data_IF_661194662364
#
_entry.id   IF_661194662364
#
_cell.length_a   1.000
_cell.length_b   1.000
_cell.length_c   1.000
_cell.angle_alpha   90.00
_cell.angle_beta   90.00
_cell.angle_gamma   90.00
#
_symmetry.space_group_name_H-M   'P 1'
#
loop_
_entity.id
_entity.type
_entity.pdbx_description
1 polymer ?
#
# COMPACT_ATOMS: atom_id res chain seq x y z
N UNK A 1 16.08 17.17 19.76
CA UNK A 1 15.83 15.87 19.26
C UNK A 1 17.22 15.37 19.00
N UNK A 2 16.64 13.99 19.31
CA UNK A 2 17.98 12.56 19.04
C UNK A 2 17.98 11.79 18.53
N UNK A 3 18.76 11.69 17.27
CA UNK A 3 19.34 10.57 16.39
C UNK A 3 18.95 9.01 17.13
N UNK A 4 18.43 8.59 16.69
CA UNK A 4 17.72 7.27 16.70
C UNK A 4 18.25 6.18 15.55
N UNK A 5 17.86 4.91 16.23
CA UNK A 5 17.35 4.30 15.27
C UNK A 5 15.93 3.97 15.33
N UNK A 6 14.97 3.08 14.31
CA UNK A 6 13.87 2.44 14.49
C UNK A 6 14.30 1.69 13.43
N UNK A 7 13.24 0.39 13.36
CA UNK A 7 12.96 -0.14 12.32
C UNK A 7 11.71 -0.09 11.79
N UNK A 8 12.15 -0.09 10.35
CA UNK A 8 10.82 -0.01 8.89
C UNK A 8 11.20 -1.26 8.04
N UNK A 9 9.94 -2.09 7.93
CA UNK A 9 9.17 -3.31 6.96
C UNK A 9 9.83 -2.30 5.32
N UNK A 10 10.01 -3.27 4.69
CA UNK A 10 10.81 -2.37 3.31
C UNK A 10 10.50 -4.30 2.91
N UNK A 11 9.81 -4.57 2.12
CA UNK A 11 9.25 -5.65 1.33
C UNK A 11 9.33 -6.99 2.18
N UNK A 12 8.54 -7.28 3.05
CA UNK A 12 8.65 -7.99 4.22
C UNK A 12 9.80 -8.11 5.45
N UNK A 13 10.91 -7.31 4.76
CA UNK A 13 12.31 -7.23 5.52
C UNK A 13 12.30 -6.28 6.65
N UNK A 14 12.63 -6.28 7.98
CA UNK A 14 13.12 -5.31 8.61
C UNK A 14 14.43 -4.84 8.43
N UNK A 15 14.43 -3.33 8.22
CA UNK A 15 15.61 -2.63 7.98
C UNK A 15 15.52 -1.12 9.03
N UNK A 16 16.93 -1.55 9.89
CA UNK A 16 16.76 -0.20 10.46
C UNK A 16 17.53 1.18 10.08
N UNK A 17 16.75 2.24 10.33
CA UNK A 17 17.08 3.62 9.66
C UNK A 17 16.85 4.08 10.63
N UNK A 18 17.96 5.79 10.30
CA UNK A 18 18.32 6.71 11.21
C UNK A 18 16.87 7.25 10.99
N UNK A 19 16.49 7.75 12.56
CA UNK A 19 15.19 8.42 13.04
C UNK A 19 15.40 9.39 14.09
N UNK A 20 14.06 10.07 13.69
CA UNK A 20 13.90 11.12 14.78
C UNK A 20 12.78 11.62 15.19
N UNK A 21 12.70 12.31 16.29
CA UNK A 21 10.83 12.26 16.92
C UNK A 21 10.75 14.22 16.68
N UNK A 22 9.66 14.79 16.26
CA UNK A 22 9.35 15.83 15.95
C UNK A 22 7.70 15.92 16.21
N UNK A 23 7.41 16.81 17.37
CA UNK A 23 6.32 16.80 17.46
C UNK A 23 5.12 15.31 17.64
N UNK A 24 5.87 14.53 18.17
CA UNK A 24 5.37 13.11 18.38
C UNK A 24 5.00 12.16 17.05
N UNK A 25 5.98 12.57 16.09
CA UNK A 25 6.28 11.87 15.11
C UNK A 25 7.11 11.14 14.54
N UNK A 26 7.26 10.05 14.28
CA UNK A 26 8.83 9.69 14.00
C UNK A 26 9.29 9.85 12.52
N UNK A 27 10.37 10.93 12.27
CA UNK A 27 10.52 11.32 10.72
C UNK A 27 11.85 9.72 10.79
N UNK A 28 11.81 9.20 9.39
CA UNK A 28 12.99 8.21 9.02
C UNK A 28 13.82 8.99 7.80
N UNK A 29 15.38 8.57 8.07
CA UNK A 29 15.79 8.93 6.52
C UNK A 29 15.95 7.79 5.68
N UNK A 30 15.44 7.85 4.33
CA UNK A 30 16.09 6.54 3.43
C UNK A 30 16.67 7.26 2.83
N UNK A 31 17.71 6.42 1.81
CA UNK A 31 18.73 5.88 0.54
C UNK A 31 20.22 6.36 1.23
N UNK A 32 21.02 6.25 0.40
CA UNK A 32 21.93 6.29 0.90
C UNK A 32 23.30 7.92 0.36
N UNK A 33 22.94 7.80 -1.13
CA UNK A 33 23.77 9.03 -1.21
C UNK A 33 22.64 10.58 -1.46
N UNK A 34 21.24 10.04 -1.71
CA UNK A 34 20.26 11.59 -1.91
C UNK A 34 19.26 10.61 -0.60
N UNK A 35 19.65 11.39 0.99
CA UNK A 35 19.00 11.08 1.70
C UNK A 35 17.75 12.05 1.94
N UNK A 36 16.66 11.42 1.80
CA UNK A 36 15.21 11.50 1.92
C UNK A 36 14.52 10.95 3.10
N UNK A 37 13.96 12.56 3.65
CA UNK A 37 13.05 11.81 5.41
C UNK A 37 11.52 12.06 4.65
N UNK A 38 11.14 11.00 5.09
CA UNK A 38 10.00 10.84 5.44
C UNK A 38 9.41 10.57 6.80
N UNK A 39 8.09 11.20 7.24
CA UNK A 39 7.07 10.41 8.14
C UNK A 39 7.16 8.96 8.27
N UNK A 40 7.29 8.03 8.63
CA UNK A 40 6.87 6.73 9.33
C UNK A 40 5.62 6.30 9.30
N UNK A 41 4.53 5.01 8.45
CA UNK A 41 3.70 5.01 8.41
C UNK A 41 2.90 6.05 8.02
N UNK A 42 2.89 7.20 7.25
CA UNK A 42 2.49 8.22 7.17
C UNK A 42 0.86 7.87 6.33
N UNK A 43 0.54 7.23 6.13
CA UNK A 43 -0.43 6.85 5.28
C UNK A 43 -1.56 6.33 6.63
N UNK A 44 -1.14 6.13 7.41
CA UNK A 44 -2.18 5.37 8.51
C UNK A 44 -1.90 6.79 9.67
N UNK A 45 -1.45 7.78 9.36
CA UNK A 45 -1.44 8.58 10.36
C UNK A 45 -2.41 9.42 10.23
N UNK A 46 -3.48 9.67 11.30
CA UNK A 46 -4.84 10.51 11.41
C UNK A 46 -4.47 12.36 10.97
N UNK A 47 -4.90 12.97 9.82
CA UNK A 47 -4.52 14.06 9.73
C UNK A 47 -2.78 14.22 9.01
N UNK A 48 -2.02 13.22 8.43
CA UNK A 48 -0.70 13.02 8.47
C UNK A 48 0.06 14.11 9.02
N UNK A 49 0.80 15.11 8.18
CA UNK A 49 1.73 16.30 8.61
C UNK A 49 0.76 17.27 8.69
N UNK A 50 -0.71 17.69 8.02
CA UNK A 50 -1.52 18.39 8.85
C UNK A 50 -0.71 19.88 8.96
N UNK A 51 -0.95 20.51 9.76
CA UNK A 51 -0.64 21.79 10.26
C UNK A 51 0.87 22.14 10.42
N UNK A 52 1.66 20.87 10.90
CA UNK A 52 2.82 20.32 11.44
C UNK A 52 3.84 20.72 10.53
N UNK A 53 3.37 20.49 9.51
CA UNK A 53 4.41 20.79 8.04
C UNK A 53 5.28 21.94 8.13
N UNK A 54 5.28 23.28 8.48
CA UNK A 54 6.36 24.08 8.52
C UNK A 54 7.33 23.69 9.77
N UNK A 55 6.63 23.48 10.75
CA UNK A 55 7.55 23.27 12.23
C UNK A 55 8.01 22.13 11.61
N UNK A 56 7.81 20.63 11.21
CA UNK A 56 8.98 19.75 10.72
C UNK A 56 9.61 20.45 9.91
N UNK A 57 9.43 20.72 8.92
CA UNK A 57 10.34 21.50 7.91
C UNK A 57 11.62 22.37 8.91
N UNK A 58 11.69 22.92 9.50
CA UNK A 58 12.25 24.08 10.82
C UNK A 58 13.54 23.27 10.99
N UNK A 59 12.49 22.09 12.11
CA UNK A 59 13.11 20.99 12.84
C UNK A 59 13.86 20.14 11.80
N UNK A 60 13.89 20.08 11.01
CA UNK A 60 15.01 19.39 10.10
C UNK A 60 15.85 19.34 9.07
N UNK A 61 15.53 20.96 9.36
CA UNK A 61 16.91 21.82 8.44
C UNK A 61 18.11 21.98 9.94
N UNK A 62 17.58 22.17 10.74
CA UNK A 62 18.46 22.50 12.28
C UNK A 62 19.00 20.92 12.92
N UNK A 63 18.13 20.01 12.68
CA UNK A 63 18.70 18.81 13.39
C UNK A 63 19.21 17.78 12.85
N UNK A 64 19.48 16.44 13.01
CA UNK A 64 20.66 15.64 13.46
C UNK A 64 20.27 14.25 12.36
N UNK A 65 19.24 14.17 12.03
CA UNK A 65 18.69 13.50 10.88
C UNK A 65 19.40 13.68 9.46
N UNK A 66 20.32 14.96 9.17
CA UNK A 66 20.77 15.11 8.06
C UNK A 66 20.43 14.64 6.48
N UNK A 67 19.27 14.91 6.36
CA UNK A 67 18.65 14.34 5.36
C UNK A 67 18.80 16.00 4.03
N UNK A 68 18.75 15.13 2.88
CA UNK A 68 18.44 16.59 1.80
C UNK A 68 17.12 17.16 1.48
N UNK A 69 16.51 15.90 1.30
CA UNK A 69 15.22 16.41 1.01
C UNK A 69 13.98 15.80 2.01
N UNK A 70 13.10 16.73 2.57
CA UNK A 70 11.66 16.19 3.06
C UNK A 70 10.56 16.10 2.29
N UNK A 71 9.45 15.01 2.33
CA UNK A 71 8.20 14.65 1.55
C UNK A 71 7.67 14.49 2.29
N UNK A 72 6.46 14.85 2.30
CA UNK A 72 5.09 14.29 3.09
C UNK A 72 3.74 14.61 2.09
N UNK A 73 2.97 13.66 1.90
CA UNK A 73 1.82 13.78 1.46
C UNK A 73 0.63 14.58 2.27
N UNK A 74 -0.64 15.29 1.05
CA UNK A 74 -2.09 15.66 1.92
C UNK A 74 -2.44 14.15 1.84
N UNK A 75 -3.74 14.51 2.78
CA UNK A 75 -4.82 13.03 2.98
C UNK A 75 -5.88 13.55 2.75
N UNK A 76 -6.85 12.60 2.68
CA UNK A 76 -8.61 12.54 1.96
C UNK A 76 -8.70 13.13 3.57
N UNK A 77 -9.94 14.26 3.15
CA UNK A 77 -10.57 14.62 1.99
C UNK A 77 -9.95 15.87 1.42
N UNK A 78 -8.48 16.29 2.04
CA UNK A 78 -8.17 17.60 1.40
C UNK A 78 -7.47 17.66 -0.05
N UNK A 79 -7.86 17.50 -0.61
CA UNK A 79 -7.47 17.20 -2.24
C UNK A 79 -6.60 18.87 -3.07
N UNK A 80 -7.03 19.87 -2.22
CA UNK A 80 -6.44 21.10 -2.83
C UNK A 80 -5.21 21.19 -2.63
N UNK A 81 -4.24 21.76 -3.01
CA UNK A 81 -2.70 21.97 -2.07
C UNK A 81 -3.03 22.86 -1.74
N UNK A 82 -2.19 22.87 -0.79
CA UNK A 82 -1.71 23.87 0.61
C UNK A 82 -0.80 24.74 0.59
N UNK A 83 0.40 23.64 0.44
CA UNK A 83 1.65 24.43 0.94
C UNK A 83 2.02 24.67 -0.72
N UNK A 84 3.52 25.97 -0.58
CA UNK A 84 4.22 26.30 -1.83
C UNK A 84 5.10 25.87 -1.52
N UNK A 85 4.96 24.25 -1.60
CA UNK A 85 6.44 23.32 -1.75
C UNK A 85 6.71 22.69 -3.37
N UNK A 86 7.65 22.21 -3.59
CA UNK A 86 7.60 21.11 -4.76
C UNK A 86 6.58 20.78 -4.81
N UNK A 87 5.64 20.56 -5.61
CA UNK A 87 4.33 19.75 -5.31
C UNK A 87 4.23 18.81 -7.24
N UNK A 88 3.87 17.62 -6.42
CA UNK A 88 3.95 15.96 -6.98
C UNK A 88 1.99 15.62 -6.77
N UNK A 89 1.88 14.84 -7.86
CA UNK A 89 0.88 13.67 -7.44
C UNK A 89 0.68 12.60 -6.78
N UNK A 90 0.17 12.15 -6.00
CA UNK A 90 0.06 10.62 -5.23
C UNK A 90 -1.34 10.20 -6.03
N UNK A 91 -1.07 8.83 -7.05
CA UNK A 91 -2.56 8.65 -7.70
C UNK A 91 -2.80 7.48 -6.60
N UNK A 92 -4.34 7.63 -6.05
CA UNK A 92 -4.96 6.44 -5.10
C UNK A 92 -6.24 6.22 -5.83
N UNK A 93 -6.81 5.08 -5.55
CA UNK A 93 -7.71 4.08 -5.87
C UNK A 93 -8.73 4.63 -4.83
N UNK A 94 -9.93 5.34 -5.02
CA UNK A 94 -10.68 5.49 -3.54
C UNK A 94 -12.47 5.32 -4.05
N UNK A 95 -13.00 4.80 -3.10
CA UNK A 95 -14.33 4.69 -2.84
C UNK A 95 -14.86 5.32 -2.47
N UNK A 96 -15.31 6.40 -2.83
CA UNK A 96 -15.96 7.96 -2.21
C UNK A 96 -17.32 7.02 -1.63
N UNK A 97 -18.10 7.09 -0.21
CA UNK A 97 -19.02 6.41 0.00
C UNK A 97 -20.21 7.48 0.66
N UNK A 98 -21.45 7.40 0.13
CA UNK A 98 -22.88 7.80 0.37
C UNK A 98 -23.50 7.30 0.64
N UNK A 99 -23.90 5.88 0.35
CA UNK A 99 -24.68 4.82 0.37
C UNK A 99 -24.07 3.23 0.19
N UNK A 100 -24.10 2.03 0.74
CA UNK A 100 -23.78 0.64 0.50
C UNK A 100 -24.83 0.58 -0.84
N UNK A 101 -25.98 0.77 -0.43
CA UNK A 101 -26.64 0.34 -1.98
C UNK A 101 -26.34 1.40 -3.04
N UNK A 102 -26.09 2.50 -3.37
CA UNK A 102 -25.85 3.55 -4.19
C UNK A 102 -24.37 3.01 -4.92
N UNK A 103 -23.72 2.39 -3.81
CA UNK A 103 -22.46 2.29 -4.13
C UNK A 103 -22.57 0.77 -5.26
N UNK A 104 -23.34 -0.43 -4.89
CA UNK A 104 -23.35 -1.30 -5.43
C UNK A 104 -24.39 -1.31 -6.78
N UNK A 105 -25.20 -0.41 -6.92
CA UNK A 105 -26.11 0.23 -8.22
C UNK A 105 -25.27 1.15 -9.04
N UNK A 106 -23.93 1.88 -8.88
CA UNK A 106 -22.88 2.31 -9.19
C UNK A 106 -21.30 1.43 -10.17
N UNK A 107 -21.32 0.56 -9.37
CA UNK A 107 -20.07 0.12 -9.74
C UNK A 107 -20.53 -0.76 -11.53
N UNK A 108 -19.48 -1.64 -11.96
CA UNK A 108 -20.03 -2.22 -13.16
C UNK A 108 -20.72 -3.46 -12.87
N UNK A 109 -21.27 -3.99 -14.06
CA UNK A 109 -22.00 -5.03 -13.76
C UNK A 109 -21.80 -6.29 -13.70
N UNK A 110 -20.30 -6.68 -14.12
CA UNK A 110 -19.40 -7.76 -14.04
C UNK A 110 -18.86 -7.58 -12.49
N UNK A 111 -18.67 -6.48 -12.18
CA UNK A 111 -18.58 -6.79 -10.31
C UNK A 111 -20.02 -7.16 -9.43
N UNK A 112 -20.85 -6.57 -10.01
CA UNK A 112 -22.30 -6.64 -9.05
C UNK A 112 -22.32 -8.43 -9.62
N UNK A 113 -22.10 -8.92 -10.63
CA UNK A 113 -22.23 -10.10 -11.02
C UNK A 113 -21.29 -11.09 -9.83
N UNK A 114 -20.17 -10.77 -9.63
CA UNK A 114 -19.21 -11.14 -9.27
C UNK A 114 -19.24 -11.32 -7.37
N UNK A 115 -19.87 -10.23 -6.93
CA UNK A 115 -20.20 -10.70 -5.98
C UNK A 115 -21.42 -11.60 -5.36
N UNK A 116 -22.72 -11.72 -6.27
CA UNK A 116 -23.51 -12.24 -6.29
C UNK A 116 -22.95 -13.43 -6.59
N UNK A 117 -22.27 -13.91 -7.53
CA UNK A 117 -21.08 -15.02 -7.58
C UNK A 117 -20.93 -16.23 -6.82
N UNK A 118 -20.20 -15.13 -5.73
CA UNK A 118 -19.17 -15.40 -4.32
C UNK A 118 -20.81 -16.16 -3.72
N UNK A 119 -21.44 -15.52 -3.63
CA UNK A 119 -22.71 -15.75 -2.36
C UNK A 119 -23.24 -17.10 -2.90
N UNK A 120 -23.54 -17.22 -4.20
CA UNK A 120 -24.17 -17.94 -4.93
C UNK A 120 -22.77 -19.66 -4.59
N UNK A 121 -21.47 -19.57 -5.07
CA UNK A 121 -21.13 -20.21 -4.81
C UNK A 121 -20.34 -20.78 -3.19
N UNK A 122 -21.20 -20.42 -2.16
CA UNK A 122 -20.92 -20.49 -0.57
C UNK A 122 -20.16 -19.78 0.36
N UNK A 123 -19.38 -18.98 -0.27
CA UNK A 123 -18.65 -17.16 0.17
C UNK A 123 -19.72 -17.08 1.10
N UNK A 124 -18.88 -16.60 2.20
CA UNK A 124 -19.44 -15.93 3.20
C UNK A 124 -18.46 -15.19 3.88
N UNK A 125 -18.60 -14.30 4.04
CA UNK A 125 -17.97 -12.78 3.95
C UNK A 125 -18.20 -12.37 5.46
N UNK A 126 -17.07 -12.14 6.51
CA UNK A 126 -17.79 -11.48 7.79
C UNK A 126 -16.43 -10.94 8.59
N UNK A 127 -16.66 -9.70 9.02
CA UNK A 127 -15.99 -9.25 10.36
C UNK A 127 -15.03 -10.64 11.16
N UNK A 128 -14.01 -10.56 11.19
CA UNK A 128 -12.98 -11.95 12.15
C UNK A 128 -12.43 -10.62 12.73
N UNK A 129 -11.81 -11.60 14.38
CA UNK A 129 -10.96 -11.22 15.38
C UNK A 129 -9.88 -11.59 14.87
N UNK A 130 -8.70 -11.07 15.37
CA UNK A 130 -7.36 -11.58 15.07
C UNK A 130 -6.76 -12.36 16.44
N UNK A 131 -7.20 -13.88 16.26
CA UNK A 131 -6.84 -15.05 16.66
C UNK A 131 -5.74 -15.91 15.67
N UNK A 132 -5.69 -17.41 16.96
CA UNK A 132 -4.51 -18.04 15.91
C UNK A 132 -4.87 -19.09 14.56
N UNK A 133 -6.16 -18.77 14.76
CA UNK A 133 -6.69 -19.79 13.60
C UNK A 133 -6.65 -18.32 12.07
N UNK A 134 -7.46 -17.42 12.36
CA UNK A 134 -6.74 -16.20 11.32
C UNK A 134 -5.68 -16.45 10.73
N UNK A 135 -4.81 -16.11 11.52
CA UNK A 135 -2.98 -16.61 11.34
C UNK A 135 -2.58 -17.67 10.70
N UNK A 136 -3.15 -18.71 11.11
CA UNK A 136 -3.06 -19.64 10.38
C UNK A 136 -3.67 -19.97 8.94
N UNK A 137 -4.88 -19.40 8.27
CA UNK A 137 -5.66 -19.44 7.33
C UNK A 137 -4.74 -18.11 6.85
N UNK A 138 -4.13 -17.19 6.86
CA UNK A 138 -3.34 -16.00 7.06
C UNK A 138 -2.41 -16.71 6.24
N UNK A 139 -1.40 -17.69 6.93
CA UNK A 139 -0.25 -18.13 6.27
C UNK A 139 -0.11 -19.27 5.80
N UNK A 140 -1.52 -19.74 5.48
CA UNK A 140 -1.79 -20.98 4.20
C UNK A 140 -2.25 -20.09 3.31
N UNK A 141 -2.56 -18.86 2.87
CA UNK A 141 -2.91 -18.20 1.85
C UNK A 141 -1.60 -17.66 1.34
N UNK A 142 -0.75 -17.15 2.25
CA UNK A 142 0.54 -16.66 1.71
C UNK A 142 1.33 -17.74 1.14
N UNK A 143 1.26 -19.14 1.63
CA UNK A 143 2.54 -19.97 1.43
C UNK A 143 1.61 -20.47 -0.25
N UNK A 144 0.65 -19.85 -0.50
CA UNK A 144 0.14 -20.98 -1.66
C UNK A 144 0.79 -21.26 -3.29
N UNK A 145 1.55 -19.93 -3.57
CA UNK A 145 3.00 -19.44 -4.53
C UNK A 145 4.12 -18.69 -4.02
N UNK A 146 4.91 -19.17 -4.27
CA UNK A 146 6.19 -18.09 -4.10
C UNK A 146 6.24 -17.30 -5.07
N UNK A 147 5.60 -17.11 -6.05
CA UNK A 147 5.61 -16.03 -7.17
C UNK A 147 3.95 -15.73 -7.03
N UNK A 148 3.86 -14.38 -7.13
CA UNK A 148 2.35 -13.77 -7.43
C UNK A 148 2.89 -12.61 -8.76
N UNK A 149 1.74 -12.94 -9.19
CA UNK A 149 1.60 -11.83 -10.46
C UNK A 149 3.31 -11.64 -10.98
N UNK A 150 4.02 -12.79 -11.56
CA UNK A 150 5.32 -12.53 -12.35
C UNK A 150 6.37 -12.37 -11.09
N UNK A 151 6.37 -11.89 -9.65
CA UNK A 151 7.29 -11.54 -9.27
C UNK A 151 7.19 -12.46 -8.13
N UNK A 152 8.14 -12.46 -6.89
CA UNK A 152 8.67 -13.17 -5.80
C UNK A 152 7.95 -12.56 -5.09
N UNK A 153 6.96 -13.41 -4.11
CA UNK A 153 6.02 -13.08 -3.18
C UNK A 153 7.10 -13.21 -2.20
N UNK A 154 7.36 -11.54 -1.18
CA UNK A 154 8.16 -11.77 0.17
C UNK A 154 6.98 -12.06 1.08
N UNK A 155 5.71 -12.61 1.53
CA UNK A 155 5.21 -13.17 2.39
C UNK A 155 5.14 -14.63 2.36
N UNK A 156 5.62 -15.60 1.78
CA UNK A 156 5.96 -16.86 0.95
C UNK A 156 7.02 -17.46 2.05
N UNK A 157 6.69 -18.21 2.85
CA UNK A 157 7.99 -18.88 3.53
C UNK A 157 8.29 -18.06 4.83
N UNK A 158 7.50 -17.22 5.31
CA UNK A 158 7.42 -16.67 6.66
C UNK A 158 6.60 -17.98 7.96
N UNK A 159 6.70 -17.54 9.29
CA UNK A 159 6.93 -18.51 9.94
C UNK A 159 5.76 -17.61 10.58
N UNK A 160 4.31 -18.70 11.45
CA UNK A 160 3.04 -18.51 11.97
C UNK A 160 3.88 -17.28 12.62
N UNK A 161 4.42 -17.40 13.78
CA UNK A 161 5.08 -16.11 14.62
C UNK A 161 5.02 -14.80 14.11
N UNK A 162 6.44 -14.85 12.68
CA UNK A 162 6.39 -13.80 11.58
C UNK A 162 4.94 -13.12 11.00
N UNK A 163 4.05 -13.84 10.67
CA UNK A 163 2.93 -13.50 10.31
C UNK A 163 2.20 -12.79 11.22
N UNK A 164 1.89 -13.28 12.71
CA UNK A 164 1.70 -13.01 13.83
C UNK A 164 2.04 -11.22 13.96
N UNK A 165 3.17 -11.34 13.96
CA UNK A 165 3.56 -9.88 14.49
C UNK A 165 3.62 -8.83 13.59
N UNK A 166 3.34 -9.43 12.09
CA UNK A 166 3.07 -8.69 10.83
C UNK A 166 1.83 -8.32 11.19
N UNK A 167 0.87 -9.00 11.81
CA UNK A 167 -0.59 -8.58 11.69
C UNK A 167 -1.05 -7.39 12.84
N UNK A 168 -0.47 -7.85 13.57
CA UNK A 168 -0.30 -7.07 15.21
C UNK A 168 0.18 -5.41 14.56
N UNK A 169 0.32 -5.16 13.77
CA UNK A 169 0.67 -3.47 13.42
C UNK A 169 -0.56 -2.45 13.40
N UNK A 170 -0.75 -1.67 14.03
CA UNK A 170 -2.10 -0.67 14.01
C UNK A 170 -2.95 -1.57 14.43
N UNK A 171 -2.86 -2.60 15.11
CA UNK A 171 -4.54 -3.94 15.43
C UNK A 171 -5.66 -2.17 15.68
N UNK A 172 -5.23 -1.74 16.81
CA UNK A 172 -5.98 -1.08 17.86
C UNK A 172 -7.34 0.02 17.01
N UNK A 173 -6.76 -0.02 15.59
CA UNK A 173 -7.37 0.86 14.45
C UNK A 173 -7.55 0.14 13.92
N UNK A 174 -7.56 -1.01 13.47
CA UNK A 174 -7.86 -2.19 12.36
C UNK A 174 -8.69 -3.02 12.24
N UNK A 175 -9.36 -3.26 11.37
CA UNK A 175 -10.40 -4.72 11.39
C UNK A 175 -9.94 -5.49 10.31
N UNK A 176 -10.48 -6.74 10.57
CA UNK A 176 -10.13 -7.92 9.93
C UNK A 176 -11.30 -8.40 8.87
N UNK A 177 -11.43 -8.95 7.82
CA UNK A 177 -12.51 -9.41 7.20
C UNK A 177 -12.29 -10.31 6.72
N UNK A 178 -12.72 -12.11 6.67
CA UNK A 178 -12.57 -13.39 6.33
C UNK A 178 -13.21 -13.53 5.36
N UNK A 179 -13.10 -14.19 4.05
CA UNK A 179 -13.70 -14.78 3.10
C UNK A 179 -13.77 -16.52 3.47
N UNK A 180 -14.51 -17.30 4.22
CA UNK A 180 -14.84 -18.59 4.01
C UNK A 180 -15.59 -19.30 3.22
N UNK A 181 -14.96 -20.17 2.92
CA UNK A 181 -16.09 -21.39 1.96
C UNK A 181 -15.93 -22.70 2.93
N UNK A 182 -17.33 -22.90 3.52
CA UNK A 182 -17.17 -23.68 4.64
C UNK A 182 -16.78 -22.90 5.73
N UNK A 183 -15.53 -23.69 6.04
CA UNK A 183 -15.14 -23.36 7.99
C UNK A 183 -13.53 -23.39 7.19
N UNK A 184 -13.37 -23.08 5.79
CA UNK A 184 -11.88 -22.55 5.58
C UNK A 184 -11.60 -20.52 5.13
N UNK A 185 -10.92 -20.72 5.75
CA UNK A 185 -10.42 -19.30 5.21
C UNK A 185 -9.68 -18.93 3.79
N UNK A 186 -10.65 -18.40 3.07
CA UNK A 186 -10.29 -18.31 1.40
C UNK A 186 -9.81 -17.19 1.32
N UNK A 187 -10.05 -16.14 2.09
CA UNK A 187 -9.28 -14.55 1.58
C UNK A 187 -9.31 -13.98 3.02
N UNK A 188 -8.78 -13.04 3.07
CA UNK A 188 -9.16 -11.71 4.18
C UNK A 188 -8.71 -10.31 3.20
N UNK A 189 -9.42 -9.23 4.57
CA UNK A 189 -9.22 -7.91 4.23
C UNK A 189 -8.76 -7.73 5.27
N UNK A 190 -7.08 -6.64 5.39
CA UNK A 190 -7.03 -5.94 7.08
C UNK A 190 -7.37 -4.36 6.50
N UNK A 191 -8.10 -3.97 7.16
CA UNK A 191 -8.22 -2.29 6.54
C UNK A 191 -7.98 -1.50 8.31
N UNK A 192 -7.57 0.03 7.79
CA UNK A 192 -7.46 0.75 8.98
C UNK A 192 -7.97 2.05 8.88
N UNK A 193 -8.37 2.07 10.19
CA UNK A 193 -9.38 3.27 10.04
C UNK A 193 -8.22 4.31 10.40
N UNK A 194 -8.81 5.96 9.49
CA UNK A 194 -7.73 7.12 9.51
C UNK A 194 -8.74 8.09 9.94
N UNK A 195 -9.31 8.61 10.66
CA UNK A 195 -9.90 9.77 10.97
C UNK A 195 -11.41 9.30 10.34
N UNK A 196 -12.16 10.20 8.94
CA UNK A 196 -12.88 9.70 8.53
C UNK A 196 -13.18 8.88 7.17
N UNK A 197 -11.96 8.06 7.09
CA UNK A 197 -11.88 7.24 6.20
C UNK A 197 -11.06 5.71 6.41
N UNK A 198 -11.20 4.85 5.33
CA UNK A 198 -10.68 3.50 6.05
C UNK A 198 -9.75 3.87 4.87
N UNK A 199 -8.43 2.69 5.06
CA UNK A 199 -7.81 2.18 4.08
C UNK A 199 -7.17 0.48 4.13
N UNK A 200 -7.18 0.36 3.07
CA UNK A 200 -6.86 -0.87 3.01
C UNK A 200 -5.61 -1.36 3.17
N UNK A 201 -4.68 -2.11 3.99
CA UNK A 201 -3.60 -2.59 4.35
C UNK A 201 -3.51 -4.07 3.71
N UNK A 202 -3.98 -5.16 3.55
CA UNK A 202 -3.75 -6.21 2.86
C UNK A 202 -5.22 -6.35 2.16
N UNK A 203 -5.37 -7.20 1.31
CA UNK A 203 -6.19 -8.08 0.21
C UNK A 203 -6.04 -9.23 -0.31
N UNK A 204 -6.24 -10.24 0.07
CA UNK A 204 -5.90 -11.43 -0.11
C UNK A 204 -6.40 -12.08 -0.36
N UNK A 205 -6.40 -13.40 -1.56
CA UNK A 205 -7.05 -14.50 -1.25
C UNK A 205 -6.36 -15.54 -2.13
N UNK A 206 -6.60 -17.45 -1.87
CA UNK A 206 -6.46 -17.83 -2.64
C UNK A 206 -6.39 -17.77 -4.21
N UNK A 207 -5.55 -17.89 -5.05
CA UNK A 207 -5.54 -18.49 -6.67
C UNK A 207 -6.20 -19.58 -6.86
N UNK A 208 -6.16 -20.27 -6.38
CA UNK A 208 -7.12 -21.48 -6.19
C UNK A 208 -8.81 -20.99 -6.23
N UNK A 209 -9.37 -20.44 -5.76
CA UNK A 209 -10.30 -20.15 -5.73
C UNK A 209 -11.16 -18.84 -6.23
N UNK A 210 -10.20 -18.26 -6.77
CA UNK A 210 -10.26 -17.03 -7.48
C UNK A 210 -11.60 -17.18 -8.47
N UNK A 211 -12.02 -18.02 -9.10
CA UNK A 211 -13.30 -18.28 -9.91
C UNK A 211 -14.74 -18.06 -9.25
N UNK A 212 -14.57 -18.41 -8.10
CA UNK A 212 -15.68 -18.09 -6.60
C UNK A 212 -15.38 -16.52 -6.49
N UNK A 213 -15.18 -16.17 -6.71
CA UNK A 213 -14.83 -14.20 -6.64
C UNK A 213 -14.50 -13.53 -5.05
N UNK A 214 -13.70 -14.05 -4.37
CA UNK A 214 -13.48 -14.18 -2.94
C UNK A 214 -13.33 -12.61 -2.62
N UNK A 215 -12.55 -12.06 -3.66
CA UNK A 215 -11.77 -10.56 -3.40
C UNK A 215 -13.13 -9.51 -3.66
N UNK A 216 -14.04 -9.75 -4.84
CA UNK A 216 -15.05 -9.08 -4.76
C UNK A 216 -16.03 -8.90 -3.59
N UNK A 217 -15.98 -10.25 -2.95
CA UNK A 217 -17.20 -10.50 -2.07
C UNK A 217 -16.18 -9.47 -0.77
N UNK A 218 -15.22 -10.12 -0.35
CA UNK A 218 -14.17 -9.22 0.67
C UNK A 218 -14.79 -7.08 0.29
N UNK A 219 -14.61 -6.69 -1.12
CA UNK A 219 -15.26 -5.61 -1.20
C UNK A 219 -15.90 -5.06 -0.59
N UNK A 220 -16.93 -5.75 -0.88
CA UNK A 220 -18.31 -5.55 -1.00
C UNK A 220 -18.40 -5.32 0.54
N UNK A 221 -18.22 -6.22 1.37
CA UNK A 221 -18.28 -6.11 2.92
C UNK A 221 -17.40 -5.15 3.34
N UNK A 222 -16.24 -5.25 2.92
CA UNK A 222 -15.70 -3.57 3.28
C UNK A 222 -16.23 -2.28 2.91
N UNK A 223 -17.05 -2.27 1.74
CA UNK A 223 -17.65 -0.65 1.56
C UNK A 223 -18.84 -0.68 2.43
N UNK A 224 -19.72 -1.71 3.18
CA UNK A 224 -21.08 -2.19 4.23
C UNK A 224 -20.30 -1.48 5.38
N UNK A 225 -19.09 -2.17 6.04
CA UNK A 225 -18.82 -2.10 6.96
C UNK A 225 -18.60 -0.51 7.06
N UNK A 226 -17.51 0.38 6.10
CA UNK A 226 -16.85 1.48 6.14
C UNK A 226 -18.46 2.72 6.12
N UNK A 227 -19.44 1.99 5.52
CA UNK A 227 -20.74 3.09 5.33
C UNK A 227 -21.60 2.83 6.87
N UNK A 228 -21.76 1.90 7.28
CA UNK A 228 -22.21 1.41 8.28
C UNK A 228 -21.42 2.26 9.75
N UNK A 229 -19.97 2.39 9.67
CA UNK A 229 -19.56 2.85 10.66
C UNK A 229 -19.52 5.21 10.20
N UNK A 230 -20.05 5.05 9.23
CA UNK A 230 -20.17 6.64 8.73
C UNK A 230 -19.33 7.23 8.24
N UNK A 231 -17.87 6.38 7.68
CA UNK A 231 -16.74 6.52 7.01
C UNK A 231 -16.98 7.10 5.31
N UNK A 232 -16.48 8.38 5.22
CA UNK A 232 -15.97 9.10 3.94
C UNK A 232 -15.97 8.12 2.70
N UNK A 233 -14.73 7.31 2.96
CA UNK A 233 -14.19 6.84 1.86
C UNK A 233 -13.45 5.59 2.56
N UNK A 234 -13.23 4.75 1.26
CA UNK A 234 -12.20 3.39 1.24
C UNK A 234 -11.63 3.29 0.35
N UNK A 235 -10.19 3.44 0.77
CA UNK A 235 -8.98 3.75 0.01
C UNK A 235 -8.21 2.02 -0.38
N UNK A 236 -7.70 1.72 -1.96
CA UNK A 236 -7.20 0.58 -1.71
C UNK A 236 -5.83 0.50 -1.88
N UNK A 237 -5.00 1.98 -1.90
CA UNK A 237 -4.34 2.21 -2.10
C UNK A 237 -3.71 2.85 -3.43
N UNK A 238 -2.27 3.07 -4.45
CA UNK A 238 -2.47 3.59 -5.82
C UNK A 238 -2.72 3.23 -6.47
N UNK A 239 -3.38 4.24 -7.52
CA UNK A 239 -4.59 3.47 -8.48
C UNK A 239 -3.68 2.39 -9.76
N UNK A 240 -3.03 3.66 -10.05
CA UNK A 240 -2.06 2.61 -10.75
C UNK A 240 -0.61 2.71 -10.48
N UNK A 241 0.06 1.33 -10.23
CA UNK A 241 1.54 0.77 -10.37
C UNK A 241 2.10 0.96 -11.24
N UNK A 242 3.25 1.65 -11.49
CA UNK A 242 4.47 1.52 -12.08
C UNK A 242 3.99 2.70 -13.07
N UNK A 243 3.19 3.44 -12.80
CA UNK A 243 2.39 4.13 -14.25
C UNK A 243 1.81 3.65 -15.06
N UNK A 244 1.54 2.28 -15.27
CA UNK A 244 0.71 1.54 -16.45
C UNK A 244 -0.69 0.96 -16.13
N UNK A 245 -1.12 1.23 -16.55
CA UNK A 245 -2.68 -0.09 -16.53
C UNK A 245 -2.52 -1.03 -16.84
N UNK A 246 -3.22 -2.11 -15.57
CA UNK A 246 -3.37 -3.34 -15.71
C UNK A 246 -4.25 -3.98 -14.82
N UNK A 247 -4.62 -5.25 -14.97
CA UNK A 247 -5.31 -6.50 -14.60
C UNK A 247 -6.21 -5.46 -13.05
N UNK A 248 -5.25 -5.16 -12.20
CA UNK A 248 -5.58 -4.56 -10.99
C UNK A 248 -6.33 -3.32 -11.55
N UNK A 249 -5.65 -2.44 -12.21
CA UNK A 249 -6.36 -0.98 -12.41
C UNK A 249 -8.04 -1.46 -12.84
N UNK A 250 -7.88 -2.27 -13.37
CA UNK A 250 -9.33 -2.60 -14.30
C UNK A 250 -10.38 -2.73 -13.61
N UNK A 251 -9.66 -4.17 -12.11
CA UNK A 251 -10.31 -4.59 -11.05
C UNK A 251 -10.69 -3.71 -10.31
N UNK A 252 -10.24 -2.59 -9.87
CA UNK A 252 -10.11 -1.26 -8.72
C UNK A 252 -11.58 -0.51 -9.54
N UNK A 253 -11.27 -0.14 -10.86
CA UNK A 253 -12.48 0.17 -11.77
C UNK A 253 -13.53 0.09 -12.10
N UNK A 254 -13.46 -1.25 -11.84
CA UNK A 254 -14.89 -2.17 -11.83
C UNK A 254 -15.28 -2.14 -11.01
N UNK A 255 -14.60 -2.52 -9.87
CA UNK A 255 -15.14 -2.62 -8.53
C UNK A 255 -15.56 -0.88 -7.85
N UNK A 256 -15.39 0.05 -9.20
CA UNK A 256 -16.01 1.67 -8.48
C UNK A 256 -15.08 2.41 -7.60
N UNK A 257 -13.79 1.66 -7.31
CA UNK A 257 -12.54 2.80 -7.75
C UNK A 257 -12.46 3.92 -8.50
N UNK A 258 -12.29 4.98 -7.98
CA UNK A 258 -12.16 6.06 -8.90
C UNK A 258 -10.55 6.34 -8.50
N UNK A 259 -9.82 7.25 -9.78
CA UNK A 259 -8.64 7.80 -9.49
C UNK A 259 -8.39 9.60 -8.41
N UNK A 260 -8.25 9.68 -7.49
CA UNK A 260 -8.12 10.72 -6.49
C UNK A 260 -6.76 11.12 -6.65
N UNK A 261 -6.45 12.43 -6.81
CA UNK A 261 -4.94 13.23 -6.54
C UNK A 261 -5.03 13.20 -5.95
N UNK A 262 -3.84 13.34 -4.84
CA UNK A 262 -3.16 13.80 -3.79
C UNK A 262 -1.79 14.82 -3.88
N UNK A 263 -2.01 15.31 -3.23
CA UNK A 263 -0.84 16.59 -3.25
C UNK A 263 0.17 15.59 -2.63
N UNK A 264 1.53 15.57 -2.86
CA UNK A 264 3.00 15.16 -2.64
C UNK A 264 3.67 16.10 -2.55
N UNK A 265 4.14 16.93 -1.24
CA UNK A 265 5.58 17.71 -0.95
C UNK A 265 6.90 17.07 -1.18
N UNK A 266 7.71 17.76 -1.65
CA UNK A 266 8.94 17.81 -1.42
C UNK A 266 9.44 19.20 -1.24
N UNK A 267 10.33 19.37 -0.26
CA UNK A 267 10.88 20.28 0.63
C UNK A 267 12.56 19.97 0.41
N UNK A 268 13.13 20.56 -0.09
CA UNK A 268 14.53 21.21 0.27
C UNK A 268 15.22 21.35 1.23
N UNK A 269 15.70 19.99 2.20
CA UNK A 269 16.45 20.53 3.16
C UNK A 269 17.97 21.49 3.57
N UNK A 270 18.48 21.05 2.36
CA UNK A 270 20.20 21.25 2.18
C UNK A 270 20.08 21.71 0.45
N UNK A 271 21.04 22.84 0.46
CA UNK A 271 21.91 22.96 -1.36
C UNK A 271 21.64 21.74 -2.34
N UNK A 272 22.41 20.71 -1.59
CA UNK A 272 22.05 19.65 -2.35
C UNK A 272 20.85 18.77 -2.54
N UNK A 273 19.65 19.02 -1.57
CA UNK A 273 18.42 18.90 -1.81
C UNK A 273 17.20 19.77 -3.10
N UNK A 274 17.81 20.77 -3.35
CA UNK A 274 17.28 21.39 -4.17
C UNK A 274 17.78 21.22 -4.93
N UNK A 275 19.57 20.71 -5.37
CA UNK A 275 19.72 20.37 -6.92
C UNK A 275 18.85 18.97 -7.38
N UNK A 276 18.54 18.18 -6.12
CA UNK A 276 17.99 16.82 -6.30
C UNK A 276 16.45 17.19 -6.88
N UNK A 277 15.96 18.00 -6.15
CA UNK A 277 14.77 18.35 -6.70
C UNK A 277 14.55 19.21 -8.20
N UNK A 278 15.58 19.91 -8.53
CA UNK A 278 15.44 20.34 -9.60
C UNK A 278 15.80 19.21 -10.98
N UNK A 279 16.70 18.48 -10.52
CA UNK A 279 17.02 17.21 -11.40
C UNK A 279 16.20 16.00 -11.52
N UNK A 280 14.97 15.90 -10.42
CA UNK A 280 14.04 14.99 -10.70
C UNK A 280 14.17 13.73 -9.77
N UNK A 281 15.77 14.05 -9.08
CA UNK A 281 16.96 12.65 -8.47
C UNK A 281 16.17 11.93 -7.19
N UNK A 282 15.11 12.67 -7.06
CA UNK A 282 14.29 12.23 -5.62
C UNK A 282 13.19 10.59 -6.19
N UNK A 283 13.47 10.82 -6.93
CA UNK A 283 12.68 9.69 -7.51
C UNK A 283 13.29 8.08 -7.46
N UNK A 284 14.68 8.37 -7.60
CA UNK A 284 15.70 7.55 -7.27
C UNK A 284 16.12 7.33 -8.71
N UNK A 285 17.84 6.79 -8.61
CA UNK A 285 18.15 6.75 -10.03
C UNK A 285 18.15 5.99 -10.90
N UNK A 286 16.89 4.68 -11.10
CA UNK A 286 16.48 4.33 -11.88
C UNK A 286 15.40 4.16 -12.57
N UNK A 287 14.80 5.66 -11.84
CA UNK A 287 13.75 6.10 -12.78
C UNK A 287 14.26 7.59 -13.14
N UNK A 288 15.37 8.15 -12.74
CA UNK A 288 16.17 9.04 -13.62
C UNK A 288 17.18 8.71 -14.51
N UNK A 289 17.36 7.24 -14.91
CA UNK A 289 18.14 6.79 -15.80
C UNK A 289 17.26 6.21 -17.38
N UNK A 290 17.92 7.19 -18.29
CA UNK A 290 17.21 7.33 -19.81
C UNK A 290 16.94 5.83 -19.96
N UNK A 291 15.60 5.21 -20.32
CA UNK A 291 15.78 3.60 -20.94
C UNK A 291 16.76 2.73 -21.70
N UNK A 292 17.80 3.49 -22.61
CA UNK A 292 18.71 3.35 -22.89
C UNK A 292 19.83 2.62 -22.49
N UNK A 293 20.48 3.34 -21.37
CA UNK A 293 21.23 2.94 -20.30
C UNK A 293 20.87 1.69 -19.07
N UNK A 294 19.55 2.06 -19.12
CA UNK A 294 18.86 0.81 -18.38
C UNK A 294 19.07 -0.31 -19.16
N UNK A 295 18.83 -0.52 -20.19
CA UNK A 295 19.05 -1.50 -21.09
C UNK A 295 21.36 -1.77 -21.27
N UNK A 296 21.56 -1.07 -21.37
CA UNK A 296 23.28 -1.07 -21.66
C UNK A 296 23.86 -2.38 -20.16
N UNK A 297 23.00 -1.56 -19.00
CA UNK A 297 23.30 -2.04 -17.35
C UNK A 297 23.03 -3.34 -17.47
N UNK A 298 21.61 -3.44 -17.31
CA UNK A 298 21.13 -5.12 -17.63
C UNK A 298 22.12 -5.97 -18.63
N UNK A 299 22.13 -5.61 -19.72
CA UNK A 299 23.06 -6.92 -20.04
C UNK A 299 24.88 -6.92 -19.60
N UNK A 300 25.00 -5.98 -19.52
CA UNK A 300 26.41 -5.65 -18.24
C UNK A 300 26.33 -6.47 -17.34
N UNK A 301 24.80 -6.79 -16.69
CA UNK A 301 24.62 -7.38 -15.58
C UNK A 301 24.62 -8.85 -15.82
N UNK A 302 23.94 -9.00 -17.06
CA UNK A 302 23.66 -10.39 -17.36
C UNK A 302 24.92 -11.14 -17.93
N UNK A 303 26.13 -10.21 -18.19
CA UNK A 303 27.19 -11.20 -18.38
C UNK A 303 27.59 -11.39 -17.33
N UNK A 304 27.16 -11.06 -16.18
CA UNK A 304 27.80 -11.14 -14.58
C UNK A 304 26.97 -12.38 -14.14
N UNK A 305 25.67 -12.64 -14.55
CA UNK A 305 25.06 -13.35 -14.12
C UNK A 305 24.34 -14.94 -14.60
N UNK A 306 25.42 -16.18 -14.76
CA UNK A 306 24.45 -16.62 -15.69
C UNK A 306 22.97 -17.28 -14.93
N UNK A 307 21.86 -17.47 -15.99
CA UNK A 307 20.59 -17.49 -15.21
C UNK A 307 20.74 -19.18 -15.28
N UNK A 308 20.12 -19.84 -13.95
CA UNK A 308 19.81 -20.81 -14.39
C UNK A 308 18.15 -21.17 -14.56
N UNK A 309 17.71 -21.52 -15.58
CA UNK A 309 16.47 -21.12 -16.76
C UNK A 309 15.65 -22.44 -15.71
N UNK A 310 14.29 -22.03 -15.08
CA UNK A 310 13.42 -22.72 -15.38
C UNK A 310 11.82 -22.06 -15.80
N UNK A 311 11.81 -23.12 -16.65
CA UNK A 311 9.97 -22.49 -17.83
C UNK A 311 8.95 -23.48 -16.89
N UNK A 312 8.12 -22.31 -16.50
CA UNK A 312 6.31 -22.73 -16.98
C UNK A 312 5.82 -21.44 -16.36
N UNK A 313 4.87 -20.45 -17.24
CA UNK A 313 4.28 -21.51 -17.93
C UNK A 313 2.05 -22.05 -17.35
N UNK A 314 2.07 -20.95 -16.93
CA UNK A 314 0.41 -20.54 -17.51
C UNK A 314 -0.76 -19.24 -16.47
N UNK A 315 -1.25 -18.67 -16.81
CA UNK A 315 -1.90 -17.49 -16.88
C UNK A 315 -2.74 -17.73 -15.43
N UNK A 316 -2.46 -17.01 -13.93
CA UNK A 316 -3.76 -17.62 -13.19
C UNK A 316 -3.64 -15.91 -12.59
N UNK A 317 -4.92 -14.99 -13.22
CA UNK A 317 -4.86 -13.94 -12.20
C UNK A 317 -5.35 -13.27 -11.15
N UNK A 318 -4.39 -13.53 -10.19
CA UNK A 318 -4.44 -13.36 -8.75
C UNK A 318 -4.17 -11.76 -8.24
N UNK A 319 -5.48 -11.29 -7.62
CA UNK A 319 -5.21 -9.95 -7.37
C UNK A 319 -4.04 -9.17 -6.48
N UNK A 320 -3.27 -8.38 -6.77
CA UNK A 320 -2.28 -7.80 -6.11
C UNK A 320 -2.58 -7.27 -5.06
N UNK A 321 -1.14 -7.49 -3.93
CA UNK A 321 -1.54 -6.79 -2.74
C UNK A 321 -0.79 -5.26 -2.53
N UNK A 322 -1.67 -4.66 -2.06
CA UNK A 322 -1.48 -3.05 -1.79
C UNK A 322 0.53 -3.39 -1.26
N UNK A 323 0.93 -2.61 -2.19
CA UNK A 323 2.66 -1.98 -1.83
C UNK A 323 2.41 -0.55 -1.19
N UNK A 324 2.67 -0.68 0.17
CA UNK A 324 3.60 0.67 0.72
C UNK A 324 4.51 0.85 0.96
#
# INVERSE_FOLDING_TARGET
>A
MTLTQTEVRVQGRIVRRPAVEISGRTIVSRGKWIKVAAVKDEEYIENGVGDDAEVLVEALRSGPLAADVFTFAQQLPNTAPKYKYHLEWDSKAVIPLTTYDGWLRGIEYDARKAIKKAAKAGVIVRPVELDDELIRGIVNIHNESSVRQGRAFWHYGKTFETVKQDKLTLLGHSQFIGAFLQDELIGFIKMVYIGSFASTLHVMSFQKHSAKKPTNALIGKAVEICHEKGLTHLVYGDYKYDGMENSLTEFKRRSGFVEILLPRYYVPLTVKGRSVLFCGLHHGARKALPSPLIKTLRAARSRFNKPVEQKTGRNGHGLSEIEH
#
